data_IF_686784804149
#
_entry.id   IF_686784804149
#
_cell.length_a   1.000
_cell.length_b   1.000
_cell.length_c   1.000
_cell.angle_alpha   90.00
_cell.angle_beta   90.00
_cell.angle_gamma   90.00
#
_symmetry.space_group_name_H-M   'P 1'
#
loop_
_entity.id
_entity.type
_entity.pdbx_description
1 polymer ?
#
# COMPACT_ATOMS: atom_id res chain seq x y z
N UNK A 1 58.65 9.25 17.15
CA UNK A 1 58.51 8.11 16.17
C UNK A 1 57.43 7.54 16.31
N UNK A 2 56.57 7.00 15.95
CA UNK A 2 55.38 5.85 16.05
C UNK A 2 54.18 6.53 16.59
N UNK A 3 53.45 7.41 15.25
CA UNK A 3 51.86 7.40 15.65
C UNK A 3 51.07 6.69 14.14
N UNK A 4 51.43 5.21 14.06
CA UNK A 4 51.21 4.85 12.91
C UNK A 4 50.38 3.47 13.57
N UNK A 5 50.13 3.24 15.11
CA UNK A 5 49.53 2.02 15.26
C UNK A 5 48.20 1.57 15.74
N UNK A 6 47.25 3.07 15.76
CA UNK A 6 46.63 3.07 16.09
C UNK A 6 45.05 3.44 15.42
N UNK A 7 45.42 3.62 13.93
CA UNK A 7 44.52 3.97 12.83
C UNK A 7 44.45 2.45 12.48
N UNK A 8 44.86 1.81 12.47
CA UNK A 8 44.69 0.23 11.65
C UNK A 8 43.60 -0.68 12.55
N UNK A 9 43.75 -0.12 13.69
CA UNK A 9 42.39 -0.86 14.62
C UNK A 9 40.89 -0.29 14.75
N UNK A 10 40.71 1.05 14.01
CA UNK A 10 39.45 1.36 13.92
C UNK A 10 38.59 0.75 12.18
N UNK A 11 39.33 0.52 11.47
CA UNK A 11 38.92 -0.14 10.05
C UNK A 11 38.35 -1.07 10.36
N UNK A 12 38.49 -1.96 11.40
CA UNK A 12 38.31 -3.44 11.31
C UNK A 12 36.92 -3.59 11.96
N UNK A 13 36.73 -2.10 12.91
CA UNK A 13 34.88 -2.70 13.58
C UNK A 13 34.25 -1.61 12.16
N UNK A 14 34.62 -0.96 11.32
CA UNK A 14 33.91 0.01 10.51
C UNK A 14 33.05 -1.44 9.66
N UNK A 15 33.95 -2.43 9.39
CA UNK A 15 33.92 -3.08 8.32
C UNK A 15 32.39 -4.40 8.40
N UNK A 16 32.43 -4.50 9.71
CA UNK A 16 31.38 -5.49 10.90
C UNK A 16 30.08 -5.15 10.38
N UNK A 17 29.65 -3.82 10.42
CA UNK A 17 28.57 -3.54 10.55
C UNK A 17 27.24 -3.34 8.93
N UNK A 18 28.22 -3.64 8.24
CA UNK A 18 27.60 -4.27 6.75
C UNK A 18 27.23 -5.07 6.49
N UNK A 19 27.27 -6.39 7.47
CA UNK A 19 27.44 -7.74 7.18
C UNK A 19 26.44 -8.10 7.80
N UNK A 20 25.25 -7.48 8.48
CA UNK A 20 24.05 -8.10 9.19
C UNK A 20 22.53 -7.99 7.99
N UNK A 21 23.08 -8.54 6.79
CA UNK A 21 21.98 -8.74 6.20
C UNK A 21 22.05 -10.40 6.26
N UNK A 22 21.52 -10.44 7.35
CA UNK A 22 20.61 -11.74 7.98
C UNK A 22 19.91 -12.04 6.63
N UNK A 23 20.32 -13.66 6.22
CA UNK A 23 19.21 -14.15 5.29
C UNK A 23 17.94 -13.74 6.05
N UNK A 24 17.32 -12.95 5.61
CA UNK A 24 15.65 -13.17 6.27
C UNK A 24 15.06 -14.33 5.60
N UNK A 25 14.95 -15.09 6.77
CA UNK A 25 14.21 -16.33 6.71
C UNK A 25 13.26 -15.92 5.44
N UNK A 26 12.62 -16.70 4.50
CA UNK A 26 11.52 -16.37 3.78
C UNK A 26 10.58 -16.82 4.41
N UNK A 27 9.80 -15.78 5.29
CA UNK A 27 8.80 -16.27 6.18
C UNK A 27 7.58 -15.91 5.11
N UNK A 28 6.79 -17.33 5.16
CA UNK A 28 5.71 -17.18 4.73
C UNK A 28 4.50 -16.94 6.30
N UNK A 29 3.69 -16.35 6.09
CA UNK A 29 2.80 -15.99 6.98
C UNK A 29 0.99 -16.48 6.83
N UNK A 30 0.30 -17.48 7.06
CA UNK A 30 -0.67 -18.07 7.02
C UNK A 30 -1.48 -17.52 8.22
N UNK A 31 -3.05 -17.01 7.26
CA UNK A 31 -4.22 -16.49 8.72
C UNK A 31 -5.28 -17.86 8.13
N UNK A 32 -5.01 -18.62 8.83
CA UNK A 32 -6.31 -19.86 8.95
C UNK A 32 -7.05 -20.62 9.75
N UNK A 33 -7.28 -19.18 11.12
CA UNK A 33 -8.04 -19.23 12.29
C UNK A 33 -9.55 -18.80 11.51
N UNK A 34 -10.48 -18.95 12.18
CA UNK A 34 -11.75 -18.11 12.21
C UNK A 34 -11.38 -16.41 12.84
N UNK A 35 -11.77 -15.73 11.82
CA UNK A 35 -11.78 -14.25 12.34
C UNK A 35 -10.37 -14.35 12.83
N UNK A 36 -8.73 -14.06 12.65
CA UNK A 36 -7.73 -13.81 12.43
C UNK A 36 -7.65 -12.46 11.89
N UNK A 37 -6.94 -11.42 13.08
CA UNK A 37 -6.36 -10.24 12.76
C UNK A 37 -4.79 -10.41 13.07
N UNK A 38 -4.82 -9.44 11.75
CA UNK A 38 -3.20 -9.55 11.54
C UNK A 38 -2.56 -8.27 11.32
N UNK A 39 -1.15 -7.76 11.84
CA UNK A 39 -0.97 -6.57 11.01
C UNK A 39 0.40 -6.42 10.71
N UNK A 40 0.78 -5.95 9.43
CA UNK A 40 2.30 -6.17 8.75
C UNK A 40 2.71 -4.55 8.63
N UNK A 41 3.99 -4.70 9.70
CA UNK A 41 4.24 -2.92 10.31
C UNK A 41 5.73 -2.51 9.78
N UNK A 42 6.35 -1.83 9.64
CA UNK A 42 7.95 -1.30 9.09
C UNK A 42 8.39 -2.42 9.83
N UNK A 43 9.44 -2.71 9.13
CA UNK A 43 10.45 -3.86 9.41
C UNK A 43 10.30 -5.44 9.06
N UNK A 44 9.09 -5.48 8.68
CA UNK A 44 8.41 -6.87 8.65
C UNK A 44 8.50 -6.85 6.84
N UNK A 45 9.35 -8.59 6.81
CA UNK A 45 9.60 -8.91 5.38
C UNK A 45 8.79 -10.13 4.89
N UNK A 46 7.84 -10.39 4.04
CA UNK A 46 7.30 -11.61 3.94
C UNK A 46 7.26 -12.00 2.41
N UNK A 47 7.51 -13.29 2.40
CA UNK A 47 7.78 -13.56 0.89
C UNK A 47 5.91 -13.91 0.37
N UNK A 48 5.45 -14.72 1.30
CA UNK A 48 4.04 -15.12 0.97
C UNK A 48 3.19 -14.37 2.41
N UNK A 49 1.98 -13.90 2.18
CA UNK A 49 1.24 -13.30 2.92
C UNK A 49 -0.14 -14.06 2.47
N UNK A 50 -0.61 -15.31 3.58
CA UNK A 50 -2.34 -16.09 3.19
C UNK A 50 -3.07 -15.73 4.05
N UNK A 51 -3.98 -15.50 3.62
CA UNK A 51 -5.61 -14.98 4.38
C UNK A 51 -6.48 -16.09 3.93
N UNK A 52 -7.21 -16.66 4.92
CA UNK A 52 -8.27 -17.44 4.42
C UNK A 52 -9.68 -16.93 5.16
N UNK A 53 -10.55 -17.51 4.77
CA UNK A 53 -12.20 -17.62 6.11
C UNK A 53 -12.59 -16.03 5.78
N UNK A 54 -12.76 -15.04 7.13
CA UNK A 54 -12.90 -14.20 7.45
C UNK A 54 -11.38 -12.79 8.11
N UNK A 55 -9.98 -13.61 7.54
CA UNK A 55 -9.44 -12.94 8.25
C UNK A 55 -8.76 -11.35 8.13
N UNK A 56 -8.88 -10.60 8.66
CA UNK A 56 -8.58 -9.10 8.59
C UNK A 56 -7.20 -8.64 8.89
N UNK A 57 -6.37 -8.52 7.88
CA UNK A 57 -4.69 -7.84 7.52
C UNK A 57 -4.69 -6.73 7.22
N UNK A 58 -3.95 -5.64 8.15
CA UNK A 58 -3.54 -4.26 8.00
C UNK A 58 -2.41 -4.08 7.66
N UNK A 59 -1.84 -3.91 6.67
CA UNK A 59 -0.67 -3.65 6.48
C UNK A 59 -0.86 -2.11 6.38
N UNK A 60 0.46 -1.23 7.29
CA UNK A 60 0.70 -0.07 6.98
C UNK A 60 2.62 0.32 7.14
N UNK A 61 3.48 -0.72 6.47
CA UNK A 61 4.59 -0.90 6.13
C UNK A 61 4.95 -2.12 6.00
N UNK A 62 6.35 -2.43 6.02
CA UNK A 62 6.56 -3.63 5.45
C UNK A 62 7.13 -4.14 4.27
N UNK A 63 7.39 -5.02 3.64
CA UNK A 63 7.88 -5.68 2.52
C UNK A 63 7.40 -7.01 2.38
N UNK A 64 6.35 -7.40 1.41
CA UNK A 64 5.45 -8.25 1.04
C UNK A 64 5.77 -8.65 -0.81
N UNK A 65 6.41 -9.68 -0.85
CA UNK A 65 6.06 -10.33 -2.16
C UNK A 65 4.77 -10.60 -2.48
N UNK A 66 3.95 -11.64 -2.05
CA UNK A 66 2.73 -11.73 -2.19
C UNK A 66 2.01 -11.66 -1.21
N UNK A 67 0.91 -11.39 -1.68
CA UNK A 67 -0.53 -11.66 -1.14
C UNK A 67 -1.62 -12.33 -1.48
N UNK A 68 -1.29 -13.53 -0.73
CA UNK A 68 -3.03 -14.18 -1.15
C UNK A 68 -4.07 -14.14 -0.83
N UNK A 69 -5.48 -13.81 -0.94
CA UNK A 69 -6.95 -13.08 -0.08
C UNK A 69 -7.90 -14.45 -0.89
N UNK A 70 -8.25 -14.86 0.08
CA UNK A 70 -9.45 -16.22 -0.10
C UNK A 70 -10.87 -15.52 0.10
N UNK A 71 -11.89 -16.68 0.28
CA UNK A 71 -13.27 -16.12 1.03
C UNK A 71 -13.37 -14.83 1.40
N UNK A 72 -14.20 -14.11 2.73
CA UNK A 72 -14.35 -13.42 2.79
C UNK A 72 -13.38 -12.65 3.90
N UNK A 73 -11.82 -12.66 3.78
CA UNK A 73 -10.82 -12.10 3.95
C UNK A 73 -10.98 -10.68 3.45
N UNK A 74 -10.05 -9.98 4.23
CA UNK A 74 -9.92 -8.28 4.11
C UNK A 74 -8.43 -7.93 3.95
N UNK A 75 -7.99 -7.64 3.43
CA UNK A 75 -6.69 -6.62 3.55
C UNK A 75 -6.61 -5.09 3.36
N UNK A 76 -6.74 -4.72 4.18
CA UNK A 76 -6.01 -2.75 4.21
C UNK A 76 -5.10 -2.85 4.44
N UNK A 77 -4.55 -1.61 3.03
CA UNK A 77 -3.15 -1.28 3.18
C UNK A 77 -3.22 0.04 3.07
N UNK A 78 -2.32 0.82 4.03
CA UNK A 78 -1.91 2.02 3.97
C UNK A 78 -1.22 2.30 3.55
N UNK A 79 0.23 1.56 3.60
CA UNK A 79 1.67 1.36 3.33
C UNK A 79 2.47 0.36 3.07
N UNK A 80 3.65 0.34 2.94
CA UNK A 80 4.27 -0.91 2.76
C UNK A 80 4.71 -1.03 0.91
N UNK A 81 5.43 -2.00 0.93
CA UNK A 81 5.41 -2.15 -0.34
C UNK A 81 5.28 -3.52 -0.60
N UNK A 82 4.32 -3.95 -2.22
CA UNK A 82 3.82 -5.32 -2.33
C UNK A 82 4.08 -5.69 -4.00
N UNK A 83 4.53 -6.79 -3.87
CA UNK A 83 4.81 -7.14 -5.19
C UNK A 83 3.41 -7.40 -5.92
N UNK A 84 3.24 -8.41 -5.80
CA UNK A 84 1.51 -8.64 -6.12
C UNK A 84 0.08 -9.31 -5.19
N UNK A 85 -0.44 -9.23 -6.18
CA UNK A 85 -1.88 -9.26 -5.25
C UNK A 85 -2.50 -10.34 -6.02
N UNK A 86 -2.85 -11.67 -5.20
CA UNK A 86 -3.98 -12.73 -5.75
C UNK A 86 -4.80 -12.76 -5.10
N UNK A 87 -5.94 -12.79 -5.51
CA UNK A 87 -7.29 -12.70 -5.38
C UNK A 87 -8.18 -14.09 -5.98
N UNK A 88 -7.89 -15.31 -4.85
CA UNK A 88 -8.81 -16.12 -5.40
C UNK A 88 -10.45 -16.41 -5.70
N UNK A 89 -10.93 -17.27 -6.07
CA UNK A 89 -12.06 -17.53 -6.97
C UNK A 89 -13.23 -17.73 -5.59
N UNK A 90 -13.06 -17.99 -4.46
CA UNK A 90 -14.22 -18.72 -3.94
C UNK A 90 -15.36 -17.99 -3.23
N UNK A 91 -14.35 -17.48 -2.46
CA UNK A 91 -15.65 -16.25 -1.56
C UNK A 91 -15.18 -14.83 -1.50
N UNK A 92 -16.27 -13.66 -1.70
CA UNK A 92 -16.10 -12.23 -1.43
C UNK A 92 -14.73 -11.72 -1.01
N UNK A 93 -13.83 -11.62 -1.59
CA UNK A 93 -11.98 -11.29 -0.49
C UNK A 93 -12.67 -9.69 -1.26
N UNK A 94 -11.94 -8.69 -0.05
CA UNK A 94 -12.33 -7.53 -0.15
C UNK A 94 -10.36 -6.98 0.52
N UNK A 95 -9.74 -5.73 -1.00
CA UNK A 95 -9.07 -5.20 -0.98
C UNK A 95 -8.91 -3.77 -0.87
N UNK A 96 -8.71 -3.02 -0.13
CA UNK A 96 -9.17 -1.49 -0.01
C UNK A 96 -7.30 -0.98 0.32
N UNK A 97 -6.83 0.03 -0.31
CA UNK A 97 -5.74 0.53 -0.28
C UNK A 97 -6.05 1.64 -0.23
N UNK A 98 -5.74 2.41 0.62
CA UNK A 98 -5.09 4.14 0.81
C UNK A 98 -4.11 4.77 0.69
N UNK A 99 -2.99 4.23 0.36
CA UNK A 99 -1.72 4.04 -0.15
C UNK A 99 -0.57 2.55 -0.41
N UNK A 100 0.79 2.73 0.01
CA UNK A 100 1.78 2.10 -0.41
C UNK A 100 2.14 1.62 -2.14
N UNK A 101 3.15 1.05 -1.99
CA UNK A 101 3.94 0.83 -3.32
C UNK A 101 3.35 -0.75 -4.41
N UNK A 102 2.70 -1.19 -5.06
CA UNK A 102 2.35 -1.98 -5.67
C UNK A 102 2.86 -2.53 -6.99
N UNK A 103 3.70 -2.88 -7.15
CA UNK A 103 4.41 -2.88 -8.34
C UNK A 103 4.13 -3.79 -9.53
N UNK A 104 3.57 -5.14 -9.15
CA UNK A 104 3.34 -5.89 -10.25
C UNK A 104 1.35 -6.19 -10.50
N UNK A 105 0.55 -5.73 -9.77
CA UNK A 105 -0.26 -5.40 -9.71
C UNK A 105 -1.16 -6.96 -9.48
N UNK A 106 -2.59 -6.85 -9.54
CA UNK A 106 -3.40 -7.86 -9.19
C UNK A 106 -3.74 -8.82 -10.74
N UNK A 107 -3.37 -10.18 -9.75
CA UNK A 107 -3.31 -11.42 -11.00
C UNK A 107 -4.85 -12.27 -10.01
N UNK A 108 -5.42 -12.88 -10.89
CA UNK A 108 -6.76 -13.64 -10.23
C UNK A 108 -7.65 -13.80 -11.67
N UNK A 109 -8.61 -14.92 -11.36
CA UNK A 109 -9.54 -15.07 -11.54
C UNK A 109 -10.77 -13.54 -11.35
N UNK A 110 -10.39 -12.72 -11.81
CA UNK A 110 -11.48 -11.53 -11.19
C UNK A 110 -12.90 -11.88 -11.58
N UNK A 111 -13.36 -12.65 -10.71
CA UNK A 111 -14.83 -12.98 -10.36
C UNK A 111 -15.56 -11.96 -9.91
N UNK A 112 -16.66 -11.88 -10.74
CA UNK A 112 -17.43 -10.54 -10.17
C UNK A 112 -17.79 -10.18 -8.27
N UNK A 113 -17.72 -11.77 -7.67
CA UNK A 113 -17.49 -11.36 -6.10
C UNK A 113 -16.47 -10.84 -4.63
N UNK A 114 -14.81 -10.70 -5.78
CA UNK A 114 -14.47 -9.76 -5.27
C UNK A 114 -14.05 -8.81 -5.65
N UNK A 115 -13.85 -7.87 -4.28
CA UNK A 115 -14.02 -5.75 -4.30
C UNK A 115 -12.35 -5.74 -4.22
N UNK A 116 -11.87 -4.49 -4.73
CA UNK A 116 -10.90 -3.62 -4.79
C UNK A 116 -11.30 -2.52 -4.60
N UNK A 117 -11.32 -1.97 -3.60
CA UNK A 117 -11.82 -0.56 -3.48
C UNK A 117 -9.93 0.33 -2.97
N UNK A 118 -10.09 1.40 -4.43
CA UNK A 118 -8.71 1.95 -4.44
C UNK A 118 -9.25 3.62 -3.86
N UNK A 119 -8.70 4.38 -2.60
CA UNK A 119 -8.76 5.76 -2.11
C UNK A 119 -7.80 6.40 -2.75
N UNK A 120 -8.14 7.63 -4.14
CA UNK A 120 -7.24 8.14 -4.26
C UNK A 120 -7.60 9.45 -5.07
N UNK A 121 -7.26 10.14 -5.88
CA UNK A 121 -7.19 11.15 -6.77
C UNK A 121 -6.72 11.36 -7.89
N UNK A 122 -6.99 11.75 -9.04
CA UNK A 122 -6.53 12.00 -10.28
C UNK A 122 -6.24 10.97 -11.05
N UNK A 123 -6.96 9.97 -11.37
CA UNK A 123 -7.28 8.49 -11.52
C UNK A 123 -7.45 8.49 -13.30
N UNK A 124 -6.24 8.45 -13.83
CA UNK A 124 -5.48 8.08 -15.24
C UNK A 124 -6.06 6.44 -15.55
N UNK A 125 -7.01 6.01 -16.75
CA UNK A 125 -6.81 4.89 -16.76
C UNK A 125 -6.43 4.96 -18.12
N UNK A 126 -5.57 3.63 -19.07
CA UNK A 126 -4.80 3.50 -19.89
C UNK A 126 -5.23 2.05 -20.67
N UNK A 127 -5.13 1.55 -21.77
CA UNK A 127 -5.17 0.51 -22.40
C UNK A 127 -3.89 0.28 -22.90
N UNK A 128 -3.52 -0.96 -23.48
CA UNK A 128 -2.06 -1.77 -24.13
C UNK A 128 -2.00 -2.58 -24.43
N UNK A 129 -2.92 -3.24 -25.64
CA UNK A 129 -3.01 -4.69 -26.03
C UNK A 129 -4.31 -5.02 -24.97
N UNK A 130 -4.03 -6.27 -24.07
CA UNK A 130 -4.67 -6.87 -23.45
C UNK A 130 -4.74 -6.39 -21.92
N UNK A 131 -3.92 -4.94 -21.39
CA UNK A 131 -3.36 -5.08 -20.34
C UNK A 131 -4.30 -3.27 -19.88
N UNK A 132 -4.58 -3.66 -18.73
CA UNK A 132 -5.35 -2.09 -18.39
C UNK A 132 -4.32 -1.48 -16.91
N UNK A 133 -4.07 -0.12 -17.49
CA UNK A 133 -2.84 0.46 -16.24
C UNK A 133 -3.63 1.29 -15.92
N UNK A 134 -3.91 1.51 -14.46
CA UNK A 134 -4.39 2.42 -13.89
C UNK A 134 -3.22 3.26 -12.39
N UNK A 135 -2.87 4.54 -13.23
CA UNK A 135 -2.69 5.34 -11.82
C UNK A 135 -2.98 6.56 -10.96
N UNK A 136 -2.74 7.08 -10.60
CA UNK A 136 -3.02 8.43 -9.74
C UNK A 136 -2.11 8.85 -8.42
N UNK A 137 -2.96 9.55 -7.75
CA UNK A 137 -2.16 9.75 -6.53
C UNK A 137 -2.94 9.58 -5.74
N UNK A 138 -2.32 9.42 -4.48
CA UNK A 138 -2.80 9.15 -3.25
C UNK A 138 -2.96 9.85 -2.53
N UNK A 139 -3.50 10.20 -1.25
CA UNK A 139 -3.92 11.51 -0.21
C UNK A 139 -2.74 12.18 0.29
N UNK A 140 -1.37 11.65 0.18
CA UNK A 140 -0.50 12.23 0.50
C UNK A 140 -0.02 13.00 -0.68
N UNK A 141 -0.70 13.05 -1.84
CA UNK A 141 -0.03 13.79 -3.05
C UNK A 141 1.01 12.37 -4.17
N UNK A 142 1.94 11.36 -3.25
CA UNK A 142 2.66 10.23 -4.08
C UNK A 142 1.57 9.69 -4.85
N UNK A 143 2.27 9.41 -6.34
CA UNK A 143 2.32 8.64 -7.53
C UNK A 143 1.70 7.29 -7.28
N UNK A 144 1.29 6.72 -7.50
CA UNK A 144 1.08 5.42 -7.85
C UNK A 144 0.20 4.47 -9.41
N UNK A 145 0.72 3.27 -9.44
CA UNK A 145 0.54 2.86 -10.88
C UNK A 145 0.14 1.45 -10.56
N UNK A 146 -1.45 1.03 -10.95
CA UNK A 146 -1.30 -0.51 -11.15
C UNK A 146 -1.60 -0.76 -12.46
N UNK A 147 -1.04 -2.21 -12.62
CA UNK A 147 -1.42 -3.19 -13.98
C UNK A 147 -2.45 -4.37 -13.58
N UNK A 148 -3.23 -4.69 -14.22
CA UNK A 148 -4.08 -5.15 -14.54
C UNK A 148 -3.90 -6.03 -15.72
N UNK A 149 -3.59 -7.36 -15.00
CA UNK A 149 -2.83 -8.25 -16.20
C UNK A 149 -4.43 -9.10 -17.16
N UNK A 150 -4.54 -9.06 -18.89
CA UNK A 150 -5.48 -9.73 -19.27
C UNK A 150 -6.59 -9.19 -18.77
N UNK A 151 -6.98 -7.83 -18.99
CA UNK A 151 -8.29 -7.00 -18.41
C UNK A 151 -8.41 -6.18 -19.47
N UNK A 152 -9.32 -5.96 -20.32
CA UNK A 152 -10.10 -5.50 -21.65
C UNK A 152 -10.65 -4.18 -20.57
N UNK A 153 -10.03 -3.14 -19.87
CA UNK A 153 -10.44 -2.16 -19.12
C UNK A 153 -10.71 -2.15 -17.52
N UNK A 154 -10.79 -1.67 -16.51
CA UNK A 154 -10.89 -1.76 -15.55
C UNK A 154 -12.07 -2.87 -14.98
N UNK A 155 -11.16 -3.68 -14.48
CA UNK A 155 -12.07 -4.85 -13.62
C UNK A 155 -13.21 -3.97 -13.21
N UNK A 156 -14.32 -5.07 -13.19
CA UNK A 156 -15.81 -4.52 -12.28
C UNK A 156 -15.64 -4.64 -11.10
N UNK A 157 -14.37 -5.62 -10.67
CA UNK A 157 -13.93 -5.72 -9.26
C UNK A 157 -13.72 -4.50 -8.64
N UNK A 158 -13.20 -3.49 -9.65
CA UNK A 158 -11.89 -2.50 -8.64
C UNK A 158 -12.96 -1.02 -8.77
N UNK A 159 -13.42 -0.03 -7.89
CA UNK A 159 -14.02 0.62 -7.23
C UNK A 159 -12.93 1.62 -6.87
N UNK A 160 -13.17 2.81 -7.66
CA UNK A 160 -12.28 4.01 -7.34
C UNK A 160 -13.27 4.91 -6.66
N UNK A 161 -12.45 5.54 -5.24
CA UNK A 161 -13.46 6.05 -4.28
C UNK A 161 -11.91 7.67 -4.49
N UNK A 162 -13.01 8.31 -4.88
CA UNK A 162 -11.82 9.64 -4.81
C UNK A 162 -12.30 10.28 -3.31
N UNK A 163 -10.96 10.51 -2.94
CA UNK A 163 -10.65 11.48 -1.58
C UNK A 163 -11.17 12.83 -1.74
N UNK A 164 -12.08 13.61 -1.39
CA UNK A 164 -12.37 14.57 -1.21
C UNK A 164 -11.35 15.36 -0.58
N UNK A 165 -10.70 16.63 -1.42
CA UNK A 165 -9.61 17.54 -1.16
C UNK A 165 -10.04 17.91 0.23
N UNK A 166 -9.59 17.89 1.49
CA UNK A 166 -9.88 18.20 2.31
C UNK A 166 -10.47 19.23 3.01
N UNK A 167 -11.68 19.57 2.98
CA UNK A 167 -12.49 20.02 3.93
C UNK A 167 -12.03 21.29 4.63
N UNK A 168 -10.33 21.39 5.16
CA UNK A 168 -9.23 22.19 5.38
C UNK A 168 -9.38 23.37 4.50
N UNK A 169 -9.11 23.09 3.53
CA UNK A 169 -8.81 24.02 2.08
C UNK A 169 -10.62 25.02 2.69
N UNK A 170 -11.12 24.37 1.91
CA UNK A 170 -13.01 25.20 2.20
C UNK A 170 -13.13 25.87 3.78
N UNK A 171 -12.68 25.15 5.10
CA UNK A 171 -12.44 25.64 6.30
C UNK A 171 -11.47 27.00 6.33
N UNK A 172 -10.51 26.58 5.77
CA UNK A 172 -9.59 27.64 5.52
C UNK A 172 -9.80 28.70 4.86
N UNK A 173 -10.65 28.69 4.02
CA UNK A 173 -11.59 29.68 2.85
C UNK A 173 -12.71 30.38 4.09
N UNK A 174 -13.57 29.69 4.44
CA UNK A 174 -14.55 30.14 5.42
C UNK A 174 -14.14 31.35 6.78
N UNK A 175 -12.95 30.15 7.41
CA UNK A 175 -12.47 30.80 8.51
C UNK A 175 -11.78 32.15 8.04
N UNK A 176 -10.92 32.25 7.16
CA UNK A 176 -9.93 33.64 6.41
C UNK A 176 -11.13 34.72 6.43
N UNK A 177 -12.07 34.67 5.31
CA UNK A 177 -13.30 35.21 5.05
C UNK A 177 -14.01 35.78 6.67
N UNK A 178 -14.28 35.22 7.25
CA UNK A 178 -15.17 35.61 8.86
C UNK A 178 -13.51 36.79 9.07
N UNK A 179 -12.63 36.49 9.37
CA UNK A 179 -12.06 37.25 9.66
C UNK A 179 -11.47 38.76 9.37
N UNK A 180 -11.86 38.56 7.78
CA UNK A 180 -11.46 39.80 7.06
C UNK A 180 -12.69 40.44 7.00
N UNK A 181 -14.07 40.06 7.40
CA UNK A 181 -15.39 40.74 7.55
C UNK A 181 -15.67 41.53 8.79
N UNK A 182 -14.55 41.31 9.85
CA UNK A 182 -14.67 42.00 11.03
C UNK A 182 -13.84 42.95 10.84
N UNK A 183 -13.14 43.29 10.15
CA UNK A 183 -12.07 44.28 9.96
C UNK A 183 -12.78 45.73 8.66
N UNK A 184 -13.83 46.25 9.36
CA UNK A 184 -14.76 47.59 9.09
C UNK A 184 -13.81 48.45 9.86
N UNK A 185 -12.92 49.34 8.83
CA UNK A 185 -12.50 50.62 9.88
C UNK A 185 -13.89 51.21 9.89
N UNK A 186 -13.70 51.92 11.09
CA UNK A 186 -14.86 52.80 11.83
C UNK A 186 -14.15 54.31 11.03
N UNK A 187 -14.93 54.64 10.06
CA UNK A 187 -15.12 56.17 9.53
C UNK A 187 -15.75 57.02 10.02
#
# INVERSE_FOLDING_TARGET
MSSTRVVRRILILGLLLCWSGLAQAITSIDFNSVNPVGTINTGNIYDRVTLHDSAIVTMTGGMVGSISAFDHSTVNVTGGSIDVFYLYDSQSATVNLFGGDIAIGFHGLLNASNAINIYGKDFVVWQNQSNTWLAGKWADNSDFEFYFLRSSGLPSIVSLHTVPEPLTATLLAFGGSLIFYKRKPNH
#
